data_IF_179705284561
#
_entry.id   IF_179705284561
#
_cell.length_a   1.000
_cell.length_b   1.000
_cell.length_c   1.000
_cell.angle_alpha   90.00
_cell.angle_beta   90.00
_cell.angle_gamma   90.00
#
_symmetry.space_group_name_H-M   'P 1'
#
loop_
_entity.id
_entity.type
_entity.pdbx_description
1 polymer ?
#
# COMPACT_ATOMS: atom_id res chain seq x y z
N UNK A 1 27.85 -0.34 -2.61
CA UNK A 1 27.09 -1.31 -2.80
C UNK A 1 25.71 -0.95 -1.31
N UNK A 2 24.96 -0.13 -1.89
CA UNK A 2 23.48 -0.11 -0.66
C UNK A 2 23.50 -1.26 -0.17
N UNK A 3 23.33 -1.14 1.60
CA UNK A 3 22.24 -2.04 2.10
C UNK A 3 21.03 -2.08 1.70
N UNK A 4 20.94 -2.93 1.16
CA UNK A 4 19.37 -3.45 0.59
C UNK A 4 18.89 -3.34 2.67
N UNK A 5 18.09 -2.26 2.43
CA UNK A 5 17.26 -1.24 3.46
C UNK A 5 16.07 -2.36 3.61
N UNK A 6 15.86 -3.39 4.43
CA UNK A 6 14.55 -4.10 4.36
C UNK A 6 13.57 -3.83 3.98
N UNK A 7 13.10 -4.44 2.88
CA UNK A 7 11.87 -3.41 2.18
C UNK A 7 10.87 -4.41 3.36
N UNK A 8 10.03 -3.24 4.02
CA UNK A 8 8.72 -4.08 4.81
C UNK A 8 7.61 -4.70 3.80
N UNK A 9 7.98 -6.03 4.01
CA UNK A 9 6.92 -6.95 2.65
C UNK A 9 5.61 -6.53 3.66
N UNK A 10 4.11 -6.50 2.42
CA UNK A 10 2.96 -6.53 2.93
C UNK A 10 2.64 -8.22 3.80
N UNK A 11 2.35 -8.22 5.03
CA UNK A 11 2.05 -9.61 5.64
C UNK A 11 0.28 -9.37 5.76
N UNK A 12 -0.28 -8.70 4.98
CA UNK A 12 -1.92 -8.52 4.93
C UNK A 12 -2.14 -7.71 5.71
N UNK A 13 -3.27 -7.93 6.75
CA UNK A 13 -4.20 -6.55 7.29
C UNK A 13 -3.09 -5.97 8.08
N UNK A 14 -1.89 -6.96 9.38
CA UNK A 14 -1.52 -6.57 10.18
C UNK A 14 -0.89 -5.21 9.64
N UNK A 15 -0.35 -4.69 8.47
CA UNK A 15 0.80 -3.91 8.31
C UNK A 15 0.18 -3.07 6.87
N UNK A 16 -0.68 -3.18 6.35
CA UNK A 16 -0.90 -2.69 5.38
C UNK A 16 -1.20 -1.24 5.15
N UNK A 17 -1.57 -0.71 6.26
CA UNK A 17 -1.49 0.81 5.88
C UNK A 17 -0.52 1.13 5.67
N UNK A 18 0.77 0.58 6.77
CA UNK A 18 2.31 1.34 6.93
C UNK A 18 2.97 1.15 5.60
N UNK A 19 2.21 -0.65 4.99
CA UNK A 19 2.99 -0.96 3.29
C UNK A 19 2.54 -0.28 2.32
N UNK A 20 1.25 0.53 2.11
CA UNK A 20 0.87 0.93 1.41
C UNK A 20 1.31 2.88 1.19
N UNK A 21 1.40 3.16 2.51
CA UNK A 21 2.05 4.47 1.93
C UNK A 21 3.75 4.28 1.98
N UNK A 22 4.54 3.43 2.09
CA UNK A 22 5.67 3.29 1.78
C UNK A 22 5.98 2.78 0.43
N UNK A 23 4.94 1.65 -0.10
CA UNK A 23 4.94 1.88 -1.40
C UNK A 23 4.58 2.87 -2.65
N UNK A 24 3.93 3.81 -2.04
CA UNK A 24 3.45 4.74 -2.72
C UNK A 24 4.31 6.09 -2.71
N UNK A 25 5.28 6.15 -1.96
CA UNK A 25 6.51 6.84 -1.51
C UNK A 25 7.50 6.28 -2.83
N UNK A 26 7.61 4.54 -2.93
CA UNK A 26 8.37 4.29 -3.92
C UNK A 26 8.17 4.56 -5.18
N UNK A 27 6.69 4.07 -5.64
CA UNK A 27 6.33 4.64 -7.04
C UNK A 27 6.57 5.96 -7.02
N UNK A 28 6.15 6.68 -6.45
CA UNK A 28 6.33 8.29 -6.80
C UNK A 28 8.08 8.36 -7.06
N UNK A 29 8.73 7.74 -6.10
CA UNK A 29 10.30 8.17 -6.64
C UNK A 29 10.81 7.62 -7.93
N UNK A 30 10.74 6.52 -8.20
CA UNK A 30 10.67 5.78 -9.56
C UNK A 30 9.66 6.13 -10.81
N UNK A 31 8.77 7.29 -10.50
CA UNK A 31 7.82 7.82 -11.82
C UNK A 31 6.59 6.80 -12.02
N UNK A 32 6.21 5.75 -11.16
CA UNK A 32 5.90 4.90 -11.29
C UNK A 32 3.65 5.12 -10.38
N UNK A 33 3.79 5.94 -9.91
CA UNK A 33 2.46 6.34 -8.80
C UNK A 33 1.38 6.34 -10.02
N UNK A 34 1.38 7.20 -10.94
CA UNK A 34 0.29 7.02 -12.07
C UNK A 34 0.12 6.15 -12.54
N UNK A 35 0.68 4.89 -12.45
CA UNK A 35 0.63 3.85 -13.47
C UNK A 35 0.13 2.66 -12.20
N UNK A 36 0.67 2.22 -10.86
CA UNK A 36 -0.37 2.05 -9.57
C UNK A 36 -1.81 2.47 -9.73
N UNK A 37 -2.16 4.01 -9.79
CA UNK A 37 -3.23 4.21 -9.57
C UNK A 37 -3.76 4.27 -10.64
N UNK A 38 -3.86 3.56 -11.85
CA UNK A 38 -4.57 3.43 -13.47
C UNK A 38 -4.93 4.96 -13.97
N UNK A 39 -3.81 5.81 -13.34
CA UNK A 39 -4.17 6.89 -14.25
C UNK A 39 -3.19 6.70 -15.41
N UNK A 40 -1.83 6.31 -15.70
CA UNK A 40 -1.55 5.74 -17.00
C UNK A 40 -1.76 5.15 -17.35
N UNK A 41 -2.66 5.57 -18.73
CA UNK A 41 -3.52 5.11 -19.89
C UNK A 41 -3.05 4.67 -20.86
N UNK A 42 -3.36 3.09 -21.56
CA UNK A 42 -2.40 2.47 -22.12
C UNK A 42 -2.96 3.55 -23.55
N UNK A 43 -1.69 3.39 -24.33
CA UNK A 43 -2.16 4.90 -25.07
C UNK A 43 -2.26 3.91 -26.58
N UNK A 44 -3.24 4.60 -27.40
CA UNK A 44 -3.89 4.32 -28.38
C UNK A 44 -3.11 3.97 -30.32
N UNK A 45 -1.71 4.07 -29.78
CA UNK A 45 -0.82 3.60 -30.91
C UNK A 45 -0.56 2.29 -30.78
N UNK A 46 -0.32 1.75 -31.97
CA UNK A 46 -0.34 0.09 -31.81
C UNK A 46 1.18 -0.20 -31.38
N UNK A 47 1.06 -1.29 -31.05
CA UNK A 47 2.13 -2.50 -30.25
C UNK A 47 3.86 -2.13 -30.36
N UNK A 48 3.78 -1.47 -31.43
CA UNK A 48 5.18 -1.34 -31.84
C UNK A 48 5.95 -0.17 -31.78
N UNK A 49 4.59 0.79 -31.48
CA UNK A 49 5.07 2.32 -31.41
C UNK A 49 5.89 2.72 -29.85
N UNK A 50 6.78 3.44 -29.87
CA UNK A 50 7.88 4.08 -28.86
C UNK A 50 7.09 4.16 -27.52
N UNK A 51 6.01 4.64 -28.09
CA UNK A 51 4.96 5.13 -27.01
C UNK A 51 4.21 3.81 -26.50
N UNK A 52 3.67 3.15 -26.92
CA UNK A 52 3.18 1.81 -26.44
C UNK A 52 4.18 0.63 -25.41
N UNK A 53 5.48 0.88 -26.25
CA UNK A 53 6.45 -0.02 -25.10
C UNK A 53 7.51 1.12 -23.88
N UNK A 54 7.00 2.38 -23.77
CA UNK A 54 7.53 2.78 -22.64
C UNK A 54 6.33 3.14 -22.02
N UNK A 55 5.34 2.66 -22.23
CA UNK A 55 4.21 2.81 -21.75
C UNK A 55 4.29 1.03 -21.14
N UNK A 56 3.66 -0.20 -21.49
CA UNK A 56 4.34 -1.15 -21.29
C UNK A 56 5.64 -1.42 -20.38
N UNK A 57 6.87 -0.83 -20.21
CA UNK A 57 7.66 -0.77 -19.76
C UNK A 57 7.16 -0.26 -18.13
N UNK A 58 6.94 0.78 -17.98
CA UNK A 58 6.45 1.55 -16.43
C UNK A 58 5.54 0.40 -16.28
N UNK A 59 4.59 0.02 -16.43
CA UNK A 59 3.63 -1.06 -16.14
C UNK A 59 3.99 -2.26 -15.71
N UNK A 60 5.14 -2.87 -16.53
CA UNK A 60 5.85 -4.25 -16.23
C UNK A 60 6.83 -3.58 -14.92
N UNK A 61 7.16 -2.30 -14.66
CA UNK A 61 8.44 -1.92 -13.66
C UNK A 61 7.33 -1.53 -12.10
N UNK A 62 5.82 -1.18 -12.77
CA UNK A 62 4.95 -1.08 -11.26
C UNK A 62 4.68 -2.24 -10.79
N UNK A 63 4.31 -3.46 -11.53
CA UNK A 63 4.20 -4.92 -11.55
C UNK A 63 5.42 -5.17 -10.53
N UNK A 64 6.66 -5.32 -11.32
CA UNK A 64 7.58 -5.71 -10.15
C UNK A 64 8.12 -5.40 -8.59
N UNK A 65 7.53 -3.63 -8.50
CA UNK A 65 7.83 -2.69 -7.25
C UNK A 65 6.53 -3.51 -6.33
N UNK A 66 5.50 -3.60 -6.96
CA UNK A 66 4.02 -3.95 -6.15
C UNK A 66 4.87 -5.41 -5.37
N UNK A 67 5.03 -6.41 -6.38
CA UNK A 67 5.58 -7.69 -6.43
C UNK A 67 7.05 -7.82 -5.24
N UNK A 68 7.71 -7.36 -5.16
CA UNK A 68 8.87 -7.22 -4.85
C UNK A 68 8.09 -6.79 -3.34
N UNK A 69 7.83 -6.61 -3.42
CA UNK A 69 7.06 -5.40 -1.57
C UNK A 69 6.27 -6.23 -1.10
N UNK A 70 6.25 -7.84 -1.49
CA UNK A 70 5.08 -8.59 -1.23
C UNK A 70 5.65 -9.79 -0.61
N UNK A 71 5.27 -10.37 0.45
CA UNK A 71 5.43 -11.64 1.58
C UNK A 71 5.15 -12.84 0.25
N UNK A 72 5.87 -14.04 0.27
CA UNK A 72 5.33 -14.95 -0.64
C UNK A 72 4.05 -15.48 -0.42
N UNK A 73 3.52 -15.48 1.05
CA UNK A 73 2.29 -15.90 1.52
C UNK A 73 1.33 -15.27 1.02
N UNK A 74 1.40 -13.97 0.54
CA UNK A 74 0.72 -12.81 -0.52
C UNK A 74 0.35 -12.74 -1.74
N UNK A 75 1.64 -13.39 -2.75
CA UNK A 75 1.99 -13.82 -3.74
C UNK A 75 1.00 -14.81 -4.67
N UNK A 76 0.05 -15.16 -3.99
CA UNK A 76 -1.50 -16.05 -4.24
C UNK A 76 -2.18 -14.72 -5.13
N UNK A 77 -2.55 -13.62 -4.41
CA UNK A 77 -3.40 -12.48 -5.08
C UNK A 77 -2.35 -11.62 -6.00
N UNK A 78 -1.57 -11.79 -6.34
CA UNK A 78 -0.36 -11.67 -8.03
C UNK A 78 -1.61 -12.33 -9.23
N UNK A 79 -1.76 -13.52 -8.86
CA UNK A 79 -2.37 -14.26 -10.17
C UNK A 79 -3.16 -13.64 -10.42
N UNK A 80 -3.66 -13.51 -12.04
CA UNK A 80 -4.16 -13.15 -12.82
C UNK A 80 -4.49 -11.27 -13.18
N UNK A 81 -3.52 -11.05 -12.60
CA UNK A 81 -3.06 -9.60 -12.37
C UNK A 81 -1.53 -9.04 -12.56
N UNK A 82 -0.90 -10.04 -13.14
CA UNK A 82 0.51 -10.12 -13.65
C UNK A 82 0.65 -8.67 -14.72
N UNK A 83 -0.19 -8.43 -15.71
CA UNK A 83 -0.34 -7.49 -16.71
C UNK A 83 -1.05 -6.27 -15.88
N UNK A 84 -1.63 -6.17 -14.89
CA UNK A 84 -2.20 -5.23 -14.77
C UNK A 84 -2.01 -4.62 -13.04
N UNK A 85 -1.03 -3.80 -13.09
CA UNK A 85 -0.69 -2.97 -11.50
C UNK A 85 -1.59 -2.65 -11.06
N UNK A 86 -2.45 -2.03 -11.61
CA UNK A 86 -3.87 -0.57 -11.40
C UNK A 86 -4.50 -1.51 -10.56
N UNK A 87 -5.26 -2.76 -11.27
CA UNK A 87 -5.91 -3.73 -10.72
C UNK A 87 -5.60 -4.87 -9.54
N UNK A 88 -3.70 -4.81 -9.58
CA UNK A 88 -3.49 -5.73 -8.38
C UNK A 88 -3.53 -4.64 -7.30
N UNK A 89 -3.13 -3.46 -7.11
CA UNK A 89 -3.05 -2.74 -6.38
C UNK A 89 -4.79 -2.58 -5.60
N UNK A 90 -5.41 -2.21 -6.08
CA UNK A 90 -7.10 -1.68 -5.91
C UNK A 90 -7.62 -3.44 -5.49
N UNK A 91 -7.34 -4.41 -5.98
CA UNK A 91 -7.67 -5.66 -5.20
C UNK A 91 -6.29 -5.86 -3.89
N UNK A 92 -5.31 -5.66 -3.83
CA UNK A 92 -4.97 -5.65 -2.41
C UNK A 92 -5.69 -4.86 -1.48
N UNK A 93 -6.11 -3.47 -1.88
CA UNK A 93 -6.90 -2.26 -1.38
C UNK A 93 -8.28 -3.30 -0.81
N UNK A 94 -8.71 -3.60 -1.84
CA UNK A 94 -10.39 -4.44 -1.21
C UNK A 94 -9.93 -5.50 -0.40
N UNK A 95 -8.74 -6.32 -0.50
CA UNK A 95 -8.57 -7.72 0.40
C UNK A 95 -8.07 -7.19 1.91
N UNK A 96 -6.75 -5.94 2.06
CA UNK A 96 -6.21 -5.65 3.57
C UNK A 96 -6.87 -3.96 3.62
N UNK A 97 -7.16 -2.70 2.80
CA UNK A 97 -7.75 -1.88 3.37
C UNK A 97 -8.81 -2.42 4.30
N UNK A 98 -8.87 -2.17 5.41
CA UNK A 98 -9.72 -2.07 6.63
C UNK A 98 -10.73 -1.26 6.24
N UNK A 99 -11.75 -1.14 5.85
CA UNK A 99 -12.59 -0.70 5.41
C UNK A 99 -14.11 -0.81 5.75
N UNK A 100 -14.46 -0.01 6.30
CA UNK A 100 -16.28 -0.37 7.05
C UNK A 100 -15.93 -0.47 8.33
N UNK A 101 -17.44 -0.66 9.07
CA UNK A 101 -17.69 -0.72 10.49
C UNK A 101 -16.67 -1.63 11.05
N UNK A 102 -16.44 -3.27 10.76
CA UNK A 102 -15.61 -3.70 11.72
C UNK A 102 -14.40 -3.21 11.47
N UNK A 103 -13.69 -2.63 10.77
CA UNK A 103 -12.79 -1.93 10.81
C UNK A 103 -12.32 -0.71 12.03
N UNK A 104 -13.87 0.41 11.84
CA UNK A 104 -13.84 0.94 12.83
C UNK A 104 -14.05 0.55 14.26
N UNK A 105 -14.97 -0.71 14.24
CA UNK A 105 -15.05 -0.94 15.47
C UNK A 105 -13.60 -1.66 16.49
N UNK A 106 -12.73 -2.61 15.17
CA UNK A 106 -11.34 -2.82 15.83
C UNK A 106 -10.07 -1.40 15.80
N UNK A 107 -10.45 -0.85 15.46
CA UNK A 107 -10.30 0.79 15.72
C UNK A 107 -10.16 1.65 17.19
N UNK A 108 -11.85 1.37 17.15
CA UNK A 108 -12.23 2.08 18.31
C UNK A 108 -12.10 1.52 19.80
N UNK A 109 -11.42 -0.03 19.42
CA UNK A 109 -11.19 -1.00 20.72
C UNK A 109 -9.78 -0.73 20.61
N UNK A 110 -8.65 -1.04 19.64
CA UNK A 110 -7.28 -0.35 19.99
C UNK A 110 -7.29 1.23 20.65
N UNK A 111 -7.90 2.40 20.18
CA UNK A 111 -7.68 3.52 20.86
C UNK A 111 -8.18 3.32 22.14
N UNK A 112 -8.86 2.67 22.57
CA UNK A 112 -9.79 2.42 23.89
C UNK A 112 -8.46 1.92 24.52
N UNK A 113 -8.35 0.82 24.01
CA UNK A 113 -7.11 -0.08 24.33
C UNK A 113 -5.32 0.63 25.22
N UNK A 114 -4.99 2.19 24.43
CA UNK A 114 -3.88 2.91 24.52
C UNK A 114 -4.14 3.09 25.94
N UNK A 115 -2.83 3.44 26.60
CA UNK A 115 -2.59 3.11 27.80
C UNK A 115 -1.32 3.97 27.81
N UNK A 116 -1.74 5.17 28.55
CA UNK A 116 -0.08 5.87 28.75
C UNK A 116 0.57 5.14 30.35
N UNK A 117 1.48 4.50 30.78
CA UNK A 117 2.34 4.37 31.72
C UNK A 117 3.21 5.34 31.91
N UNK A 118 2.87 6.50 32.61
CA UNK A 118 4.33 7.36 33.17
C UNK A 118 5.70 6.42 33.79
N UNK A 119 6.51 7.21 33.05
CA UNK A 119 7.55 6.47 33.51
C UNK A 119 8.49 5.33 32.54
N UNK A 120 7.38 4.48 32.17
CA UNK A 120 7.98 3.23 31.25
C UNK A 120 7.41 3.80 29.30
N UNK A 121 5.98 3.93 28.89
CA UNK A 121 6.29 4.88 28.34
C UNK A 121 6.46 5.69 27.72
N UNK A 122 7.44 5.97 26.56
CA UNK A 122 7.33 7.54 25.88
C UNK A 122 6.27 7.95 25.11
N UNK A 123 5.94 9.45 25.73
CA UNK A 123 4.70 9.70 25.35
C UNK A 123 5.11 10.42 24.16
N UNK A 124 5.27 10.35 23.15
CA UNK A 124 5.37 10.90 22.00
C UNK A 124 5.61 9.75 20.86
N UNK A 125 5.76 8.45 20.99
CA UNK A 125 5.71 7.17 20.73
C UNK A 125 3.72 7.16 20.87
N UNK A 126 3.23 7.10 22.24
CA UNK A 126 1.98 6.89 22.71
C UNK A 126 0.57 7.91 21.72
N UNK A 127 1.49 9.46 21.85
CA UNK A 127 0.41 9.91 20.82
C UNK A 127 0.23 9.91 19.69
N UNK A 128 1.89 9.26 18.92
CA UNK A 128 1.69 8.74 17.82
C UNK A 128 0.82 7.97 16.81
N UNK A 129 1.08 7.15 18.31
CA UNK A 129 0.23 5.87 18.13
C UNK A 129 -1.71 6.40 17.89
N UNK A 130 -1.79 7.14 18.63
CA UNK A 130 -3.33 7.41 19.07
C UNK A 130 -3.38 8.21 17.78
N UNK A 131 -2.94 9.27 17.43
CA UNK A 131 -3.06 9.74 16.15
C UNK A 131 -3.20 9.09 15.14
N UNK A 132 -2.48 7.94 14.89
CA UNK A 132 -2.45 7.12 13.70
C UNK A 132 -3.39 6.30 13.77
N UNK A 133 -4.39 5.71 14.80
CA UNK A 133 -5.76 5.21 14.72
C UNK A 133 -6.80 6.64 14.77
N UNK A 134 -6.35 7.62 14.95
CA UNK A 134 -7.96 8.73 14.73
C UNK A 134 -7.97 8.72 13.19
N UNK A 135 -6.53 9.00 12.53
CA UNK A 135 -6.39 9.19 11.00
C UNK A 135 -6.69 8.17 10.02
N UNK A 136 -6.73 6.37 10.67
CA UNK A 136 -7.19 5.63 10.27
C UNK A 136 -8.92 5.46 10.50
N UNK A 137 -9.22 6.27 11.50
CA UNK A 137 -10.74 6.11 11.66
C UNK A 137 -11.12 7.00 10.90
N UNK A 138 -11.17 8.45 10.46
CA UNK A 138 -11.24 9.28 9.83
C UNK A 138 -11.74 8.75 8.58
N UNK A 139 -10.43 8.18 7.98
CA UNK A 139 -10.82 7.95 6.50
C UNK A 139 -11.93 6.56 6.34
N UNK A 140 -12.15 5.85 7.42
CA UNK A 140 -12.94 4.62 7.61
C UNK A 140 -14.39 5.34 7.75
N UNK A 141 -14.87 6.85 7.88
CA UNK A 141 -16.10 7.31 7.83
C UNK A 141 -16.26 7.75 6.65
N UNK A 142 -15.25 8.21 5.50
CA UNK A 142 -15.38 9.40 4.89
C UNK A 142 -16.15 8.30 3.11
N UNK A 143 -15.81 7.01 3.71
CA UNK A 143 -15.87 5.93 2.68
C UNK A 143 -17.64 5.54 2.92
#
# INVERSE_FOLDING_TARGET
MAKDTEITKLQGDGNYGAWELRARVAARSAGLLETILGVDQAPTTGPNSKLYKAWKNRRDAATELIVKRMEDSTLTHVRGYEEDPAGLWAHLASLYADSGVGAAVRLLREFAAVKYRGGVDDMAKVMGRIRSIADELERNHED
#
